data_IF_959645140823
#
_entry.id   IF_959645140823
#
_cell.length_a   1.000
_cell.length_b   1.000
_cell.length_c   1.000
_cell.angle_alpha   90.00
_cell.angle_beta   90.00
_cell.angle_gamma   90.00
#
_symmetry.space_group_name_H-M   'P 1'
#
loop_
_entity.id
_entity.type
_entity.pdbx_description
1 polymer ?
#
# COMPACT_ATOMS: atom_id res chain seq x y z
N UNK A 1 -21.18 -20.56 4.81
CA UNK A 1 -21.74 -20.29 6.15
C UNK A 1 -21.51 -21.52 6.83
N UNK A 2 -21.47 -22.91 6.18
CA UNK A 2 -21.43 -24.47 7.12
C UNK A 2 -20.36 -24.44 6.70
N UNK A 3 -19.27 -24.18 6.24
CA UNK A 3 -17.94 -24.13 6.36
C UNK A 3 -17.34 -23.44 7.62
N UNK A 4 -17.63 -21.90 7.99
CA UNK A 4 -17.46 -21.11 8.94
C UNK A 4 -18.06 -22.02 10.21
N UNK A 5 -19.16 -22.38 10.29
CA UNK A 5 -19.65 -22.45 11.78
C UNK A 5 -19.19 -24.29 11.94
N UNK A 6 -19.09 -24.98 11.38
CA UNK A 6 -18.89 -26.37 11.78
C UNK A 6 -17.12 -26.69 11.36
N UNK A 7 -16.37 -26.35 10.23
CA UNK A 7 -14.84 -26.11 10.12
C UNK A 7 -14.18 -25.44 11.09
N UNK A 8 -14.34 -24.23 10.77
CA UNK A 8 -13.14 -23.13 11.35
C UNK A 8 -12.93 -23.35 12.75
N UNK A 9 -14.27 -23.70 13.77
CA UNK A 9 -13.97 -23.03 15.08
C UNK A 9 -13.42 -24.55 15.61
N UNK A 10 -13.60 -25.68 14.98
CA UNK A 10 -12.61 -27.25 15.62
C UNK A 10 -11.15 -27.14 15.48
N UNK A 11 -10.90 -26.31 13.98
CA UNK A 11 -9.49 -26.29 13.43
C UNK A 11 -8.73 -25.16 14.16
N UNK A 12 -9.33 -24.05 14.89
CA UNK A 12 -8.70 -22.62 15.37
C UNK A 12 -7.73 -23.10 16.38
N UNK A 13 -8.32 -24.06 17.67
CA UNK A 13 -8.09 -23.88 18.87
C UNK A 13 -6.35 -25.13 18.27
N UNK A 14 -6.72 -25.85 18.04
CA UNK A 14 -5.09 -27.19 18.02
C UNK A 14 -4.10 -26.34 16.79
N UNK A 15 -4.75 -25.85 15.67
CA UNK A 15 -3.30 -24.74 14.88
C UNK A 15 -2.72 -23.68 15.56
N UNK A 16 -3.56 -22.60 15.91
CA UNK A 16 -3.54 -21.49 16.65
C UNK A 16 -2.92 -21.68 17.92
N UNK A 17 -2.73 -22.64 18.70
CA UNK A 17 -2.26 -22.71 19.76
C UNK A 17 -1.09 -23.01 19.60
N UNK A 18 -1.06 -24.43 18.76
CA UNK A 18 0.33 -24.74 18.48
C UNK A 18 1.23 -23.81 17.42
N UNK A 19 0.66 -23.25 16.47
CA UNK A 19 1.30 -21.87 16.20
C UNK A 19 2.05 -21.01 17.04
N UNK A 20 1.17 -20.54 18.24
CA UNK A 20 1.65 -19.45 19.03
C UNK A 20 2.76 -20.37 19.92
N UNK A 21 2.54 -21.18 20.24
CA UNK A 21 3.45 -21.71 21.14
C UNK A 21 4.77 -22.11 20.58
N UNK A 22 4.71 -22.70 19.24
CA UNK A 22 5.73 -23.67 19.18
C UNK A 22 7.28 -22.16 18.62
N UNK A 23 8.33 -23.08 18.64
CA UNK A 23 9.47 -22.01 18.78
C UNK A 23 9.20 -21.60 17.15
N UNK A 24 10.30 -20.61 16.34
CA UNK A 24 10.50 -19.63 15.85
C UNK A 24 10.48 -20.82 14.16
N UNK A 25 11.53 -21.52 14.47
CA UNK A 25 11.66 -22.67 13.05
C UNK A 25 11.12 -23.51 13.64
N UNK A 26 9.59 -23.68 13.93
CA UNK A 26 8.93 -25.11 14.20
C UNK A 26 7.74 -24.41 13.64
N UNK A 27 7.15 -23.17 13.78
CA UNK A 27 5.59 -22.54 13.26
C UNK A 27 5.95 -23.13 11.86
N UNK A 28 4.75 -23.51 11.13
CA UNK A 28 4.71 -23.73 9.80
C UNK A 28 4.26 -22.66 8.79
N UNK A 29 5.04 -22.23 8.21
CA UNK A 29 4.12 -21.10 7.25
C UNK A 29 2.59 -21.40 6.31
N UNK A 30 2.55 -22.53 6.35
CA UNK A 30 1.01 -23.33 6.01
C UNK A 30 -0.07 -22.94 6.38
N UNK A 31 -0.19 -22.28 8.30
CA UNK A 31 -0.87 -21.90 8.82
C UNK A 31 -1.61 -20.25 8.30
N UNK A 32 -0.40 -19.84 7.49
CA UNK A 32 -1.24 -18.67 7.41
C UNK A 32 -1.23 -18.53 6.01
N UNK A 33 -1.43 -19.77 5.35
CA UNK A 33 -1.46 -19.84 3.90
C UNK A 33 -2.95 -20.07 4.34
N UNK A 34 -3.25 -20.83 5.20
CA UNK A 34 -4.52 -21.37 5.40
C UNK A 34 -5.37 -20.95 5.91
N UNK A 35 -5.39 -19.40 6.58
CA UNK A 35 -5.92 -18.58 7.25
C UNK A 35 -6.37 -17.82 5.85
N UNK A 36 -5.25 -17.25 5.40
CA UNK A 36 -5.14 -16.24 3.70
C UNK A 36 -6.42 -17.04 2.96
N UNK A 37 -6.56 -18.31 2.34
CA UNK A 37 -7.45 -19.00 1.56
C UNK A 37 -8.72 -18.92 2.29
N UNK A 38 -8.96 -19.32 3.74
CA UNK A 38 -9.85 -19.19 4.62
C UNK A 38 -11.06 -17.77 4.63
N UNK A 39 -9.89 -16.72 4.60
CA UNK A 39 -10.65 -15.26 4.62
C UNK A 39 -11.04 -15.09 3.31
N UNK A 40 -10.13 -15.66 1.91
CA UNK A 40 -10.66 -15.32 1.21
C UNK A 40 -12.07 -15.68 0.20
N UNK A 41 -12.32 -17.61 0.86
CA UNK A 41 -13.04 -18.26 -0.03
C UNK A 41 -14.82 -17.39 1.39
N UNK A 42 -14.31 -17.68 2.27
CA UNK A 42 -15.36 -17.26 3.47
C UNK A 42 -15.73 -15.82 3.53
N UNK A 43 -14.47 -14.47 3.48
CA UNK A 43 -15.03 -13.42 3.31
C UNK A 43 -15.84 -12.87 5.10
N UNK A 44 -16.75 -12.17 5.18
CA UNK A 44 -17.67 -11.93 6.24
C UNK A 44 -18.36 -13.22 6.89
N UNK A 45 -18.22 -14.44 6.23
CA UNK A 45 -18.45 -15.22 7.00
C UNK A 45 -17.23 -15.75 8.06
N UNK A 46 -16.34 -15.35 8.12
CA UNK A 46 -15.05 -15.76 8.66
C UNK A 46 -14.44 -14.63 9.90
N UNK A 47 -15.47 -13.45 9.99
CA UNK A 47 -15.26 -12.38 10.14
C UNK A 47 -14.90 -12.07 12.16
N UNK A 48 -15.97 -12.74 12.67
CA UNK A 48 -15.93 -13.42 14.25
C UNK A 48 -15.15 -14.01 14.69
N UNK A 49 -13.59 -14.78 13.91
CA UNK A 49 -12.99 -15.63 14.14
C UNK A 49 -11.88 -15.29 13.63
N UNK A 50 -11.69 -14.03 12.74
CA UNK A 50 -10.32 -13.16 12.38
C UNK A 50 -9.30 -12.96 13.68
N UNK A 51 -10.55 -11.91 14.52
CA UNK A 51 -9.23 -10.83 15.87
C UNK A 51 -9.02 -12.41 16.40
N UNK A 52 -9.25 -13.85 16.68
CA UNK A 52 -8.90 -14.74 16.70
C UNK A 52 -7.38 -14.99 16.55
N UNK A 53 -7.84 -15.25 15.22
CA UNK A 53 -6.47 -16.03 14.15
C UNK A 53 -5.60 -15.07 13.84
N UNK A 54 -6.18 -13.45 13.94
CA UNK A 54 -4.64 -12.20 14.47
C UNK A 54 -3.84 -12.31 15.40
N UNK A 55 -4.55 -12.18 16.75
CA UNK A 55 -4.24 -12.56 18.09
C UNK A 55 -2.65 -13.85 18.08
N UNK A 56 -3.45 -15.08 17.72
CA UNK A 56 -2.03 -15.93 17.61
C UNK A 56 -0.93 -15.72 16.77
N UNK A 57 -1.62 -15.18 15.52
CA UNK A 57 -0.30 -15.56 14.35
C UNK A 57 0.55 -14.38 14.10
N UNK A 58 -0.32 -13.16 14.66
CA UNK A 58 0.45 -11.56 13.75
C UNK A 58 1.69 -11.13 14.51
N UNK A 59 1.78 -10.91 15.97
CA UNK A 59 3.08 -10.53 16.28
C UNK A 59 4.16 -11.18 16.70
N UNK A 60 3.53 -12.71 17.03
CA UNK A 60 4.88 -13.88 16.83
C UNK A 60 5.46 -14.28 15.64
N UNK A 61 4.42 -14.04 14.39
CA UNK A 61 4.99 -13.97 13.17
C UNK A 61 6.19 -12.72 13.02
N UNK A 62 5.55 -11.69 13.29
CA UNK A 62 6.38 -10.19 12.77
C UNK A 62 7.73 -10.28 13.74
N UNK A 63 7.52 -10.56 14.64
CA UNK A 63 9.10 -10.97 15.23
C UNK A 63 9.76 -12.02 14.66
N UNK A 64 9.45 -12.93 13.79
CA UNK A 64 10.44 -13.79 13.09
C UNK A 64 10.96 -12.64 11.79
N UNK A 65 9.93 -12.12 10.94
CA UNK A 65 10.19 -11.65 10.02
C UNK A 65 10.87 -10.29 9.45
N UNK A 66 10.96 -9.75 10.68
CA UNK A 66 11.42 -7.97 10.89
C UNK A 66 12.76 -8.35 11.75
N UNK A 67 13.65 -9.15 11.91
CA UNK A 67 15.02 -9.19 12.65
C UNK A 67 15.58 -8.62 11.51
N UNK A 68 15.69 -9.37 10.47
CA UNK A 68 15.78 -9.28 9.51
C UNK A 68 15.37 -9.29 7.93
N UNK A 69 16.33 -9.02 6.75
CA UNK A 69 15.52 -9.59 5.62
C UNK A 69 16.12 -10.94 4.78
N UNK A 70 16.19 -11.31 4.95
CA UNK A 70 16.75 -12.95 4.43
C UNK A 70 15.94 -13.97 5.38
N UNK A 71 15.87 -14.12 6.62
CA UNK A 71 15.29 -15.13 7.38
C UNK A 71 13.84 -15.09 7.30
N UNK A 72 13.27 -16.69 6.97
CA UNK A 72 11.72 -16.54 6.88
C UNK A 72 10.94 -15.95 6.05
N UNK A 73 11.59 -16.55 4.74
CA UNK A 73 10.99 -15.67 3.72
C UNK A 73 9.54 -16.33 2.94
N UNK A 74 8.99 -17.41 3.05
CA UNK A 74 7.45 -18.04 3.54
C UNK A 74 7.24 -17.69 4.26
N UNK A 75 7.27 -16.98 5.36
CA UNK A 75 6.44 -16.73 6.37
C UNK A 75 6.26 -15.30 5.88
N UNK A 76 6.88 -14.80 5.66
CA UNK A 76 7.01 -12.98 5.38
C UNK A 76 5.83 -13.00 4.07
N UNK A 77 6.01 -13.62 2.47
CA UNK A 77 4.77 -13.49 1.84
C UNK A 77 3.73 -14.08 2.78
N UNK A 78 3.67 -14.99 3.01
CA UNK A 78 2.48 -15.82 3.39
C UNK A 78 1.60 -15.12 4.47
N UNK A 79 2.42 -14.09 5.79
CA UNK A 79 1.89 -13.40 6.41
C UNK A 79 1.27 -11.73 5.57
N UNK A 80 2.13 -11.19 4.65
CA UNK A 80 1.33 -9.95 3.62
C UNK A 80 -0.09 -10.88 3.08
N UNK A 81 0.45 -11.78 2.19
CA UNK A 81 -1.14 -12.06 1.88
C UNK A 81 -2.09 -12.86 2.57
N UNK A 82 -1.85 -12.75 3.90
CA UNK A 82 -2.68 -13.32 4.73
C UNK A 82 -3.62 -11.75 4.99
N UNK A 83 -2.51 -10.65 5.26
CA UNK A 83 -2.78 -9.88 5.72
C UNK A 83 -3.62 -8.84 5.07
N UNK A 84 -3.19 -8.95 3.31
CA UNK A 84 -4.27 -8.79 2.17
C UNK A 84 -5.27 -8.95 2.32
N UNK A 85 -5.57 -10.71 2.34
CA UNK A 85 -6.61 -11.32 2.21
C UNK A 85 -7.78 -10.73 3.20
N UNK A 86 -7.40 -10.03 4.70
CA UNK A 86 -7.96 -10.13 5.67
C UNK A 86 -8.56 -8.17 5.31
N UNK A 87 -7.67 -7.45 4.80
CA UNK A 87 -8.13 -6.29 4.28
C UNK A 87 -8.85 -5.82 3.24
N UNK A 88 -8.79 -6.89 2.12
CA UNK A 88 -9.45 -6.98 1.37
C UNK A 88 -11.27 -7.54 1.80
N UNK A 89 -11.45 -8.66 2.76
CA UNK A 89 -12.49 -9.17 2.94
C UNK A 89 -13.60 -9.18 4.08
N UNK A 90 -12.49 -8.66 5.08
CA UNK A 90 -12.60 -8.91 6.10
C UNK A 90 -11.93 -7.70 7.13
N UNK A 91 -12.25 -6.69 6.62
CA UNK A 91 -11.48 -4.89 7.42
C UNK A 91 -12.32 -4.53 8.51
N UNK A 92 -13.04 -5.33 9.08
CA UNK A 92 -13.91 -4.50 10.35
C UNK A 92 -13.50 -5.12 10.88
N UNK A 93 -12.73 -6.69 10.88
CA UNK A 93 -12.04 -7.23 11.94
C UNK A 93 -10.63 -6.94 12.50
N UNK A 94 -10.12 -5.65 11.16
CA UNK A 94 -8.86 -4.90 11.51
C UNK A 94 -9.11 -4.22 12.74
N UNK A 95 -9.83 -4.00 13.02
CA UNK A 95 -10.40 -2.71 13.76
C UNK A 95 -11.14 -2.70 14.88
N UNK A 96 -11.73 -4.34 14.78
CA UNK A 96 -12.21 -5.03 16.08
C UNK A 96 -11.23 -5.73 16.96
N UNK A 97 -9.68 -5.72 16.18
CA UNK A 97 -8.08 -6.19 17.50
C UNK A 97 -8.48 -4.85 18.78
N UNK A 98 -7.34 -5.02 19.64
CA UNK A 98 -7.27 -4.12 20.83
C UNK A 98 -6.27 -2.80 19.45
N UNK A 99 -5.99 -1.24 20.19
CA UNK A 99 -5.76 -0.84 19.53
C UNK A 99 -3.93 -0.66 19.49
N UNK A 100 -3.24 -1.62 20.51
CA UNK A 100 -1.55 -2.43 20.15
C UNK A 100 -1.36 -3.38 18.92
N UNK A 101 -2.15 -3.95 18.43
CA UNK A 101 -2.32 -4.66 17.54
C UNK A 101 -2.83 -3.85 16.19
N UNK A 102 -3.75 -2.56 16.48
CA UNK A 102 -3.92 -2.20 14.87
C UNK A 102 -2.65 -1.41 14.66
N UNK A 103 -1.50 -0.76 15.94
CA UNK A 103 -0.68 -0.12 15.49
C UNK A 103 0.72 -1.32 14.71
N UNK A 104 0.32 -2.37 15.33
CA UNK A 104 1.37 -3.41 14.64
C UNK A 104 0.63 -3.77 13.19
N UNK A 105 -0.45 -3.82 12.74
CA UNK A 105 -1.03 -3.78 11.61
C UNK A 105 -0.06 -2.61 10.36
N UNK A 106 -0.60 -1.40 11.03
CA UNK A 106 0.32 -0.10 10.18
C UNK A 106 1.43 -0.44 9.88
N UNK A 107 2.52 -0.74 10.97
CA UNK A 107 3.83 -1.05 10.98
C UNK A 107 4.13 -2.22 10.34
N UNK A 108 3.51 -3.20 10.04
CA UNK A 108 4.33 -3.71 9.75
C UNK A 108 3.98 -3.91 8.15
N UNK A 109 3.19 -2.70 7.53
CA UNK A 109 2.70 -2.43 6.13
C UNK A 109 3.97 -1.50 5.84
N UNK A 110 4.16 -0.68 7.34
CA UNK A 110 5.37 0.31 6.58
C UNK A 110 6.99 -0.50 6.36
N UNK A 111 6.78 -1.24 7.34
CA UNK A 111 8.06 -1.83 7.17
C UNK A 111 8.25 -2.99 5.93
N UNK A 112 6.84 -3.39 5.26
CA UNK A 112 6.96 -4.15 4.01
C UNK A 112 7.21 -2.83 3.09
N UNK A 113 6.46 -2.24 2.53
CA UNK A 113 7.11 -0.69 1.55
C UNK A 113 8.38 -0.57 2.03
N UNK A 114 9.20 -0.48 2.83
CA UNK A 114 10.50 -0.09 2.71
C UNK A 114 11.48 -1.57 2.71
N UNK A 115 10.67 -2.51 2.50
CA UNK A 115 12.00 -3.86 2.44
C UNK A 115 12.70 -3.37 1.16
N UNK A 116 13.65 -4.35 0.96
CA UNK A 116 14.72 -4.21 -0.21
C UNK A 116 14.13 -4.99 -1.20
N UNK A 117 12.99 -6.13 -0.80
CA UNK A 117 13.10 -7.07 -1.73
C UNK A 117 11.88 -6.64 -2.34
N UNK A 118 12.09 -6.39 -3.74
CA UNK A 118 10.77 -5.49 -4.73
C UNK A 118 9.31 -6.08 -4.17
N UNK A 119 9.32 -7.41 -4.24
CA UNK A 119 7.71 -7.90 -4.15
C UNK A 119 7.22 -7.85 -2.71
N UNK A 120 8.20 -7.93 -1.78
CA UNK A 120 7.63 -7.29 -0.47
C UNK A 120 7.18 -6.17 -0.60
N UNK A 121 7.80 -4.99 -1.55
CA UNK A 121 7.69 -3.98 -1.13
C UNK A 121 6.72 -3.31 -1.85
N UNK A 122 6.12 -4.10 -2.66
CA UNK A 122 5.02 -4.10 -3.80
C UNK A 122 3.97 -4.25 -3.05
N UNK A 123 4.02 -5.48 -2.53
CA UNK A 123 2.85 -5.96 -1.95
C UNK A 123 2.40 -5.14 -0.48
N UNK A 124 3.48 -4.57 0.14
CA UNK A 124 3.30 -3.43 1.28
C UNK A 124 2.35 -2.05 0.53
N UNK A 125 2.83 -1.81 -0.32
CA UNK A 125 2.29 -0.42 -0.81
C UNK A 125 0.77 -1.06 -1.75
N UNK A 126 0.27 -1.93 -1.99
CA UNK A 126 -0.84 -2.63 -2.66
C UNK A 126 -1.64 -2.41 -1.37
N UNK A 127 -1.27 -3.25 0.09
CA UNK A 127 -2.06 -3.53 1.14
C UNK A 127 -2.56 -1.92 1.53
N UNK A 128 -1.58 -1.17 1.66
CA UNK A 128 -1.46 0.02 2.26
C UNK A 128 -2.63 0.88 1.48
N UNK A 129 -3.18 0.91 -0.11
CA UNK A 129 -2.97 1.54 -1.02
C UNK A 129 -4.32 0.96 -0.46
N UNK A 130 -5.11 -0.42 -0.47
CA UNK A 130 -6.32 -0.84 0.00
C UNK A 130 -6.84 -0.77 1.08
N UNK A 131 -6.09 -0.66 2.13
CA UNK A 131 -6.35 -0.35 3.75
C UNK A 131 -6.64 1.16 3.90
N UNK A 132 -6.23 2.57 2.91
CA UNK A 132 -6.66 3.74 2.71
C UNK A 132 -8.35 3.97 2.56
N UNK A 133 -8.29 2.96 1.01
CA UNK A 133 -9.46 3.13 0.48
C UNK A 133 -10.85 2.66 1.55
N UNK A 134 -10.47 1.47 2.03
CA UNK A 134 -11.54 0.90 2.87
C UNK A 134 -11.34 1.93 4.15
N UNK A 135 -10.75 2.27 4.74
CA UNK A 135 -10.69 3.32 6.13
C UNK A 135 -11.19 5.03 5.81
N UNK A 136 -11.39 5.04 4.32
CA UNK A 136 -12.12 6.21 3.75
C UNK A 136 -13.70 5.64 3.60
N UNK A 137 -13.83 4.49 3.44
CA UNK A 137 -15.01 3.83 3.36
C UNK A 137 -15.60 3.47 4.46
N UNK A 138 -15.23 3.95 5.82
CA UNK A 138 -15.48 3.10 6.75
C UNK A 138 -15.76 4.69 8.16
N UNK A 139 -16.74 5.45 7.66
CA UNK A 139 -16.55 6.77 8.92
C UNK A 139 -16.44 6.56 10.31
N UNK A 140 -16.69 5.41 10.71
CA UNK A 140 -16.46 4.76 12.25
C UNK A 140 -14.72 5.16 12.86
N UNK A 141 -14.34 4.55 11.90
CA UNK A 141 -12.56 4.39 11.89
C UNK A 141 -11.49 5.66 11.16
N UNK A 142 -12.42 6.19 10.33
CA UNK A 142 -11.71 7.24 9.35
C UNK A 142 -10.75 8.26 9.98
N UNK A 143 -11.33 9.09 10.94
CA UNK A 143 -10.92 9.85 11.54
C UNK A 143 -9.61 10.06 12.94
N UNK A 144 -10.15 8.60 13.60
CA UNK A 144 -8.88 7.85 14.46
C UNK A 144 -7.77 7.73 13.85
N UNK A 145 -8.05 6.66 12.57
CA UNK A 145 -7.03 6.23 11.86
C UNK A 145 -5.65 7.70 11.31
N UNK A 146 -7.29 8.82 10.63
CA UNK A 146 -6.05 9.58 10.63
C UNK A 146 -4.82 10.77 10.97
N UNK A 147 -5.94 10.57 12.43
CA UNK A 147 -5.48 11.59 13.46
C UNK A 147 -3.72 10.79 14.17
N UNK A 148 -3.97 9.25 13.63
CA UNK A 148 -2.87 8.23 13.96
C UNK A 148 -1.34 8.08 13.58
N UNK A 149 -2.33 7.82 12.26
CA UNK A 149 -1.17 7.21 11.03
C UNK A 149 -1.05 8.37 9.92
N UNK A 150 -1.75 8.88 9.35
CA UNK A 150 -1.43 9.70 8.41
C UNK A 150 -0.37 10.30 8.35
N UNK A 151 -0.23 10.87 9.08
CA UNK A 151 1.27 11.95 9.39
C UNK A 151 2.72 10.79 9.04
N UNK A 152 2.80 9.84 9.60
CA UNK A 152 3.81 9.06 9.57
C UNK A 152 3.73 8.22 8.50
N UNK A 153 2.75 7.87 7.88
CA UNK A 153 2.50 7.53 6.56
C UNK A 153 2.90 8.19 5.02
N UNK A 154 2.67 9.36 5.26
CA UNK A 154 3.09 10.50 4.49
C UNK A 154 4.47 10.65 4.49
N UNK A 155 4.97 10.97 5.39
CA UNK A 155 6.37 10.60 5.83
C UNK A 155 7.28 9.76 5.03
N UNK A 156 6.98 8.40 5.32
CA UNK A 156 7.47 7.01 5.31
C UNK A 156 7.34 7.00 3.55
N UNK A 157 6.33 7.18 3.21
CA UNK A 157 5.80 7.14 1.68
C UNK A 157 6.69 8.02 0.80
N UNK A 158 7.17 9.36 1.49
CA UNK A 158 7.90 10.53 0.47
C UNK A 158 9.24 10.01 1.12
N UNK A 159 9.94 9.45 2.23
CA UNK A 159 11.20 8.86 2.00
C UNK A 159 11.35 7.83 1.15
N UNK A 160 10.63 6.70 1.24
CA UNK A 160 10.54 5.44 0.28
C UNK A 160 11.32 6.32 -1.17
N UNK A 161 9.98 6.90 -1.74
CA UNK A 161 9.39 7.69 -2.78
C UNK A 161 10.95 8.27 -3.12
N UNK A 162 12.28 8.74 -2.42
CA UNK A 162 13.30 9.53 -1.98
C UNK A 162 14.55 8.39 -2.41
N UNK A 163 14.18 7.55 -2.17
CA UNK A 163 15.38 6.65 -2.07
C UNK A 163 15.66 5.80 -3.14
N UNK A 164 16.55 5.89 -3.32
CA UNK A 164 17.35 5.41 -5.06
C UNK A 164 16.89 3.48 -5.05
N UNK A 165 16.82 3.22 -3.95
CA UNK A 165 16.43 1.55 -3.81
C UNK A 165 14.67 1.12 -4.24
N UNK A 166 13.80 1.96 -4.69
CA UNK A 166 12.49 1.87 -4.37
C UNK A 166 11.51 2.48 -5.77
N UNK A 167 12.55 2.92 -6.96
CA UNK A 167 12.34 3.25 -8.28
C UNK A 167 10.99 2.95 -8.96
N UNK A 168 11.11 1.05 -8.96
CA UNK A 168 9.91 0.39 -8.94
C UNK A 168 8.68 0.35 -8.71
N UNK A 169 8.52 1.11 -7.01
CA UNK A 169 7.13 1.49 -6.77
C UNK A 169 6.96 2.80 -7.23
N UNK A 170 6.82 3.42 -7.83
CA UNK A 170 6.83 5.21 -7.68
C UNK A 170 5.40 5.11 -8.26
N UNK A 171 4.77 4.52 -9.34
CA UNK A 171 3.59 4.79 -9.31
C UNK A 171 2.33 4.58 -8.44
N UNK A 172 2.92 3.52 -6.86
CA UNK A 172 2.16 3.06 -6.06
C UNK A 172 2.62 4.55 -4.89
N UNK A 173 3.69 4.78 -4.84
CA UNK A 173 3.66 5.85 -3.90
C UNK A 173 2.99 7.35 -4.51
N UNK A 174 3.06 7.50 -5.69
CA UNK A 174 2.21 8.42 -6.52
C UNK A 174 0.97 8.65 -5.98
N UNK A 175 0.47 7.62 -6.77
CA UNK A 175 -1.21 7.21 -5.93
C UNK A 175 -1.94 7.30 -4.38
N UNK A 176 -0.44 6.84 -3.67
CA UNK A 176 -1.00 7.08 -2.11
C UNK A 176 -0.61 8.54 -1.91
N UNK A 177 0.81 9.07 -2.27
CA UNK A 177 0.94 10.37 -1.71
C UNK A 177 -0.21 11.35 -2.07
N UNK A 178 -0.97 11.04 -3.73
CA UNK A 178 -1.82 11.80 -4.15
C UNK A 178 -3.21 12.25 -3.46
N UNK A 179 -3.73 10.56 -3.10
CA UNK A 179 -5.02 10.45 -2.20
C UNK A 179 -4.63 10.90 -1.02
N UNK A 180 -3.43 10.64 0.09
CA UNK A 180 -3.54 11.55 1.17
C UNK A 180 -3.87 12.61 1.47
N UNK A 181 -2.80 13.30 0.58
CA UNK A 181 -2.90 14.73 0.80
C UNK A 181 -4.02 15.41 -0.19
N UNK A 182 -5.17 14.81 -1.44
CA UNK A 182 -6.16 15.29 -2.05
C UNK A 182 -7.02 14.88 -1.11
N UNK A 183 -6.93 14.29 0.08
CA UNK A 183 -7.74 13.95 1.47
C UNK A 183 -8.17 14.23 2.38
N UNK A 184 -6.97 15.51 2.38
CA UNK A 184 -6.52 16.23 3.68
C UNK A 184 -7.48 17.70 2.72
N UNK A 185 -6.73 17.69 1.64
CA UNK A 185 -7.10 19.19 0.99
C UNK A 185 -8.55 19.12 0.42
N UNK A 186 -9.24 18.03 0.25
CA UNK A 186 -10.76 18.10 0.00
C UNK A 186 -12.01 18.03 1.37
N UNK A 187 -11.16 18.25 2.44
CA UNK A 187 -11.60 18.26 3.78
C UNK A 187 -12.51 17.15 4.74
N UNK A 188 -11.62 16.07 4.04
CA UNK A 188 -12.33 14.79 4.53
C UNK A 188 -11.41 14.00 5.88
N UNK A 189 -10.33 15.06 6.46
CA UNK A 189 -9.57 14.95 7.53
C UNK A 189 -10.32 15.87 8.48
N UNK A 190 -11.08 15.71 9.09
CA UNK A 190 -11.69 16.67 10.17
C UNK A 190 -11.09 16.74 11.73
N UNK A 191 -10.51 15.54 11.91
CA UNK A 191 -9.97 15.50 13.49
C UNK A 191 -8.71 16.15 13.17
N UNK A 192 -7.83 17.08 13.92
CA UNK A 192 -6.65 17.89 13.80
C UNK A 192 -5.43 16.33 14.03
N UNK A 193 -4.69 16.68 12.71
CA UNK A 193 -3.50 15.91 12.88
C UNK A 193 -1.97 16.60 13.21
N UNK A 194 -2.44 17.31 14.08
CA UNK A 194 -1.46 18.23 15.18
C UNK A 194 -1.43 18.10 16.26
N UNK A 195 -0.96 18.35 17.28
CA UNK A 195 -1.19 18.59 18.81
C UNK A 195 -1.91 20.05 18.82
N UNK A 196 -2.94 20.23 19.31
CA UNK A 196 -4.09 21.36 19.50
C UNK A 196 -3.42 22.78 20.52
N UNK A 197 -2.53 21.80 21.42
CA UNK A 197 -2.06 22.91 22.29
C UNK A 197 -0.81 23.28 21.95
N UNK A 198 -0.30 23.09 21.01
CA UNK A 198 1.54 23.54 20.56
C UNK A 198 0.72 24.74 19.39
N UNK A 199 -0.09 24.47 18.70
CA UNK A 199 -0.38 25.76 17.53
C UNK A 199 -1.60 26.42 17.99
N UNK A 200 -1.57 27.28 17.15
CA UNK A 200 -2.88 28.84 17.22
C UNK A 200 -4.28 28.03 16.81
N UNK A 201 -5.25 28.18 17.50
CA UNK A 201 -6.35 27.75 17.52
C UNK A 201 -7.24 27.95 16.36
N UNK A 202 -6.31 28.48 15.52
CA UNK A 202 -7.77 28.78 13.98
C UNK A 202 -6.43 27.94 12.77
N UNK A 203 -5.38 27.13 13.52
CA UNK A 203 -4.67 26.56 12.08
C UNK A 203 -5.25 25.59 11.58
N UNK A 204 -5.60 25.51 10.69
CA UNK A 204 -6.08 24.24 9.72
C UNK A 204 -5.01 23.17 9.79
N UNK A 205 -5.83 21.88 8.94
CA UNK A 205 -5.30 20.43 8.86
C UNK A 205 -4.47 20.89 7.58
N UNK A 206 -5.10 22.12 6.87
CA UNK A 206 -4.30 22.00 5.23
C UNK A 206 -3.19 23.09 5.80
N UNK A 207 -3.40 24.06 6.31
CA UNK A 207 -1.87 24.72 6.49
C UNK A 207 -0.88 24.02 7.25
N UNK A 208 -1.40 23.24 8.28
CA UNK A 208 -0.53 22.62 9.06
C UNK A 208 0.25 21.14 8.23
N UNK A 209 -0.64 20.93 7.07
CA UNK A 209 0.57 19.50 6.27
C UNK A 209 1.60 19.92 5.34
N UNK A 210 0.83 21.43 5.20
CA UNK A 210 1.83 21.92 3.90
C UNK A 210 2.96 22.39 4.02
N UNK A 211 2.98 23.10 5.86
CA UNK A 211 3.95 23.60 6.78
C UNK A 211 4.95 22.44 6.76
N UNK A 212 4.22 21.20 7.67
CA UNK A 212 5.02 20.12 8.00
C UNK A 212 5.80 19.64 6.74
N UNK A 213 5.00 19.39 5.64
CA UNK A 213 5.96 18.68 4.79
C UNK A 213 6.96 19.50 3.34
N UNK A 214 6.73 21.04 3.89
CA UNK A 214 7.86 21.85 3.36
C UNK A 214 9.29 21.90 4.15
N UNK A 215 8.70 22.03 5.34
CA UNK A 215 9.58 22.37 6.43
C UNK A 215 10.41 20.85 6.57
N UNK A 216 9.95 19.68 6.68
CA UNK A 216 10.60 18.42 6.59
C UNK A 216 11.39 18.05 4.45
N UNK A 217 11.12 18.10 4.18
CA UNK A 217 11.69 18.41 2.83
C UNK A 217 13.09 19.48 2.67
N UNK A 218 12.72 20.72 3.50
CA UNK A 218 14.01 21.72 3.59
C UNK A 218 14.90 21.25 4.01
N UNK A 219 14.73 20.36 5.19
CA UNK A 219 15.78 19.54 5.92
C UNK A 219 16.20 18.64 5.56
N UNK A 220 15.35 18.11 4.94
CA UNK A 220 16.29 16.55 4.39
C UNK A 220 16.89 16.72 2.94
N UNK A 221 16.68 18.23 2.51
CA UNK A 221 17.25 17.80 0.53
C UNK A 221 18.08 19.60 0.95
N UNK A 222 19.03 19.84 1.75
CA UNK A 222 19.44 21.23 1.84
C UNK A 222 20.15 21.76 0.58
N UNK A 223 20.38 20.99 -0.28
CA UNK A 223 20.84 21.44 -1.88
C UNK A 223 19.57 21.99 -2.77
N UNK A 224 18.28 21.84 -1.90
CA UNK A 224 17.44 22.70 -3.29
C UNK A 224 17.05 23.97 -2.53
N UNK A 225 16.58 25.31 -3.35
CA UNK A 225 16.15 26.40 -2.54
C UNK A 225 15.22 26.07 -1.49
N UNK A 226 14.75 26.91 -0.55
CA UNK A 226 13.49 27.09 -0.62
C UNK A 226 12.10 27.27 -1.55
N UNK A 227 12.95 27.92 -2.11
CA UNK A 227 11.32 28.75 -2.99
C UNK A 227 11.15 27.89 -4.10
N UNK A 228 12.27 26.54 -4.35
CA UNK A 228 11.61 25.52 -5.19
C UNK A 228 10.81 24.49 -4.53
N UNK A 229 11.46 24.29 -2.93
CA UNK A 229 10.61 23.06 -2.53
C UNK A 229 9.07 23.53 -2.22
N UNK A 230 8.97 24.90 -1.63
CA UNK A 230 7.65 25.56 -1.56
C UNK A 230 7.18 25.85 -2.86
N UNK A 231 7.13 25.31 -4.52
CA UNK A 231 6.70 25.49 -5.43
C UNK A 231 6.03 24.02 -5.82
N UNK A 232 7.07 22.91 -5.27
CA UNK A 232 7.07 21.87 -5.42
C UNK A 232 5.66 21.19 -4.36
N UNK A 233 6.19 21.92 -3.17
CA UNK A 233 4.77 21.32 -2.08
C UNK A 233 3.13 21.96 -2.53
N UNK A 234 3.43 23.11 -3.28
CA UNK A 234 1.86 23.61 -3.80
C UNK A 234 1.07 22.37 -4.71
N UNK A 235 2.00 22.12 -5.52
CA UNK A 235 1.87 21.21 -6.56
C UNK A 235 1.47 19.83 -5.79
N UNK A 236 1.77 19.63 -4.87
CA UNK A 236 1.18 18.16 -3.76
C UNK A 236 -0.42 18.04 -3.98
N UNK A 237 -0.93 19.88 -3.43
CA UNK A 237 -1.81 19.98 -2.97
C UNK A 237 -2.66 20.24 -3.65
N UNK A 238 -2.57 20.45 -5.45
CA UNK A 238 -3.52 20.46 -6.45
C UNK A 238 -4.49 19.70 -6.45
N UNK A 239 -5.45 19.72 -5.91
CA UNK A 239 -7.11 18.49 -6.13
C UNK A 239 -7.05 17.78 -7.33
N UNK A 240 -6.99 19.13 -8.35
CA UNK A 240 -7.50 18.88 -9.59
C UNK A 240 -6.46 18.31 -10.63
N UNK A 241 -5.20 17.84 -9.94
CA UNK A 241 -4.01 17.41 -10.83
C UNK A 241 -4.54 15.31 -10.52
N UNK A 242 -4.28 15.43 -12.43
CA UNK A 242 -4.68 14.13 -12.43
C UNK A 242 -3.48 13.26 -12.04
N UNK A 243 -3.58 11.63 -11.99
CA UNK A 243 -2.28 11.10 -11.62
C UNK A 243 -1.08 11.18 -11.99
N UNK A 244 -1.87 11.18 -13.83
CA UNK A 244 -0.56 11.61 -14.69
C UNK A 244 0.27 12.19 -14.59
N UNK A 245 -0.05 13.79 -14.52
CA UNK A 245 0.31 15.47 -14.26
C UNK A 245 1.45 15.17 -13.09
N UNK A 246 0.22 14.39 -11.36
CA UNK A 246 1.36 14.42 -10.55
C UNK A 246 2.09 13.62 -10.03
N UNK A 247 2.45 12.44 -10.95
CA UNK A 247 3.81 11.42 -11.19
C UNK A 247 4.76 12.32 -12.50
N UNK A 248 4.49 12.95 -12.77
CA UNK A 248 5.23 14.09 -13.72
C UNK A 248 5.98 14.77 -12.39
N UNK A 249 4.87 15.66 -11.93
CA UNK A 249 5.22 16.40 -10.99
C UNK A 249 6.43 16.09 -10.00
N UNK A 250 5.83 14.50 -9.79
CA UNK A 250 6.69 13.99 -8.56
C UNK A 250 7.99 13.60 -9.17
N UNK A 251 7.76 13.08 -10.36
CA UNK A 251 8.94 13.00 -11.23
C UNK A 251 10.22 13.78 -11.34
N UNK A 252 9.61 14.76 -11.86
CA UNK A 252 10.68 16.16 -11.99
C UNK A 252 11.00 16.37 -10.71
N UNK A 253 10.38 16.55 -9.48
CA UNK A 253 11.57 16.59 -8.46
C UNK A 253 12.09 15.94 -8.03
N UNK A 254 12.39 14.68 -7.77
CA UNK A 254 13.28 13.38 -7.85
C UNK A 254 14.15 13.75 -8.73
N UNK A 255 14.41 14.28 -10.22
CA UNK A 255 15.48 14.61 -11.19
C UNK A 255 16.16 15.47 -10.82
N UNK A 256 15.38 16.95 -9.95
CA UNK A 256 16.05 17.96 -8.88
C UNK A 256 17.06 17.37 -7.85
N UNK A 257 16.84 16.31 -7.43
CA UNK A 257 17.76 15.85 -6.60
C UNK A 257 18.69 15.18 -7.14
N UNK A 258 20.24 15.99 -6.70
CA UNK A 258 21.23 15.26 -7.25
C UNK A 258 22.12 13.76 -7.51
N UNK A 259 21.14 13.25 -5.99
CA UNK A 259 21.24 12.18 -6.22
C UNK A 259 20.78 10.99 -7.46
N UNK A 260 19.29 11.69 -8.03
CA UNK A 260 18.85 11.16 -9.60
C UNK A 260 19.07 11.50 -10.35
N UNK A 261 20.04 12.69 -10.80
CA UNK A 261 20.01 13.17 -11.85
C UNK A 261 21.55 12.35 -12.43
N UNK A 262 22.07 11.71 -11.68
CA UNK A 262 23.23 10.96 -12.81
C UNK A 262 22.52 9.67 -12.53
N UNK A 263 21.67 9.31 -12.52
CA UNK A 263 21.29 8.05 -12.74
C UNK A 263 20.49 7.78 -14.08
N UNK A 264 20.14 6.05 -13.90
CA UNK A 264 19.23 5.16 -15.15
C UNK A 264 18.35 5.42 -13.96
N UNK A 265 16.96 5.96 -14.62
CA UNK A 265 15.62 6.67 -14.63
C UNK A 265 14.37 6.18 -15.05
N UNK A 266 15.10 4.72 -15.48
CA UNK A 266 13.74 4.41 -16.49
C UNK A 266 12.76 3.35 -15.86
N UNK A 267 13.21 3.04 -14.36
CA UNK A 267 11.99 2.59 -13.82
C UNK A 267 10.96 3.26 -13.39
N UNK A 268 11.20 4.82 -13.38
CA UNK A 268 10.12 5.78 -13.14
C UNK A 268 8.97 5.90 -14.33
N UNK A 269 10.01 5.43 -15.50
CA UNK A 269 8.79 5.35 -16.68
C UNK A 269 8.38 4.21 -17.05
N UNK A 270 8.25 3.17 -16.06
CA UNK A 270 7.40 1.80 -16.60
C UNK A 270 6.35 1.88 -16.50
N UNK A 271 5.67 2.70 -15.95
CA UNK A 271 4.19 2.32 -16.37
C UNK A 271 4.05 2.74 -17.92
N UNK A 272 4.58 3.70 -18.32
CA UNK A 272 4.34 4.87 -19.42
C UNK A 272 4.37 3.72 -20.44
N UNK A 273 6.20 3.18 -20.70
CA UNK A 273 6.68 2.15 -21.99
C UNK A 273 5.36 0.95 -22.00
N UNK A 274 5.21 0.80 -20.95
CA UNK A 274 3.71 -0.68 -20.66
C UNK A 274 2.83 -0.37 -21.08
N UNK A 275 2.24 1.30 -21.33
CA UNK A 275 0.99 1.68 -21.64
C UNK A 275 1.46 1.61 -22.81
N UNK A 276 2.33 2.53 -23.95
CA UNK A 276 2.61 2.94 -24.70
C UNK A 276 2.82 1.38 -25.85
N UNK A 277 3.53 0.48 -25.29
CA UNK A 277 3.19 -0.85 -25.87
C UNK A 277 2.15 -1.26 -25.70
N UNK A 278 1.55 -1.46 -24.94
CA UNK A 278 0.17 -1.68 -25.18
C UNK A 278 -1.03 -1.45 -25.85
N UNK A 279 -0.34 -0.07 -26.03
CA UNK A 279 -1.25 1.01 -26.87
C UNK A 279 -0.33 0.38 -28.62
N UNK A 280 0.75 -0.12 -28.50
CA UNK A 280 1.41 0.02 -29.66
C UNK A 280 0.90 -1.51 -30.74
N UNK A 281 1.03 -2.52 -29.38
CA UNK A 281 0.56 -4.15 -29.81
C UNK A 281 -0.72 -4.21 -29.72
N UNK A 282 -1.93 -3.38 -29.28
CA UNK A 282 -3.38 -3.11 -29.81
C UNK A 282 -3.52 -2.57 -31.36
N UNK A 283 -2.98 -1.51 -31.49
CA UNK A 283 -3.31 -0.98 -33.16
C UNK A 283 -2.45 -2.07 -33.71
N UNK A 284 -1.49 -2.32 -33.66
CA UNK A 284 -0.84 -3.58 -34.83
C UNK A 284 -2.25 -4.49 -34.85
N UNK A 285 -2.09 -5.16 -33.81
CA UNK A 285 -3.52 -6.61 -34.06
C UNK A 285 -4.90 -5.56 -34.78
N UNK A 286 -5.11 -4.85 -34.40
CA UNK A 286 -5.91 -4.23 -35.10
C UNK A 286 -6.02 -4.08 -36.79
N UNK A 287 -4.31 -3.45 -36.95
CA UNK A 287 -4.37 -3.55 -38.34
C UNK A 287 -4.32 -4.82 -38.90
N UNK A 288 -3.89 -5.84 -38.28
CA UNK A 288 -3.27 -7.55 -38.83
C UNK A 288 -4.81 -8.15 -38.97
N UNK A 289 -6.26 -7.55 -38.07
CA UNK A 289 -7.64 -8.23 -37.85
C UNK A 289 -7.99 -7.35 -39.30
N UNK A 290 -7.86 -6.22 -39.64
CA UNK A 290 -8.26 -5.15 -40.86
C UNK A 290 -7.92 -6.41 -42.28
N UNK A 291 -6.90 -6.94 -42.17
CA UNK A 291 -6.27 -7.46 -43.37
C UNK A 291 -6.49 -9.41 -43.57
N UNK A 292 -7.73 -10.12 -44.17
CA UNK A 292 -7.69 -11.21 -43.99
C UNK A 292 -6.58 -12.00 -44.11
N UNK A 293 -6.80 -13.16 -43.53
CA UNK A 293 -5.22 -14.05 -44.21
C UNK A 293 -3.84 -13.53 -42.84
N UNK A 294 -3.62 -12.34 -42.82
CA UNK A 294 -2.71 -11.93 -41.76
C UNK A 294 -2.15 -12.27 -40.41
N UNK A 295 -3.64 -13.25 -39.54
CA UNK A 295 -3.25 -13.56 -38.51
C UNK A 295 -3.95 -15.25 -38.80
N UNK A 296 -2.85 -15.60 -37.84
CA UNK A 296 -2.90 -17.22 -38.03
C UNK A 296 -4.64 -17.45 -37.26
N UNK A 297 -5.43 -18.52 -37.50
CA UNK A 297 -6.86 -18.98 -37.36
C UNK A 297 -6.86 -18.58 -35.34
N UNK A 298 -5.45 -19.42 -35.06
CA UNK A 298 -5.44 -19.77 -33.47
C UNK A 298 -5.33 -18.62 -32.73
N UNK A 299 -4.44 -17.33 -33.12
CA UNK A 299 -4.50 -16.12 -32.72
C UNK A 299 -5.68 -15.26 -33.21
N UNK A 300 -7.17 -15.49 -33.73
CA UNK A 300 -8.31 -14.73 -33.11
C UNK A 300 -8.67 -14.38 -31.92
N UNK A 301 -9.11 -13.73 -31.75
CA UNK A 301 -9.82 -13.23 -30.66
C UNK A 301 -11.51 -14.66 -30.74
N UNK A 302 -11.72 -15.39 -29.52
CA UNK A 302 -12.79 -16.08 -30.00
C UNK A 302 -14.25 -15.62 -30.07
N UNK A 303 -14.48 -14.59 -30.06
CA UNK A 303 -15.86 -13.44 -30.55
C UNK A 303 -15.79 -13.26 -31.97
N UNK A 304 -14.64 -13.70 -32.43
CA UNK A 304 -14.55 -13.44 -34.11
C UNK A 304 -14.92 -14.88 -34.99
N UNK A 305 -14.38 -15.86 -33.92
CA UNK A 305 -14.47 -16.98 -34.66
C UNK A 305 -15.41 -17.43 -35.69
N UNK A 306 -16.61 -16.91 -35.12
CA UNK A 306 -17.80 -17.27 -36.02
C UNK A 306 -18.59 -16.67 -36.68
N UNK A 307 -18.08 -15.55 -37.57
CA UNK A 307 -18.52 -14.80 -38.91
C UNK A 307 -17.51 -15.04 -40.08
#
# INVERSE_FOLDING_TARGET
QMISENFIPPLLDPVLDDYRRNIKGARDPQVLTLFSVAVHHLKGCIDPHVPRIMEAVFECTLEMITQNFLDFPEHRTNFFQFLKAVNSHCFQALFSIPPAHQKLVVDSVIWAFKHTERNVAETGLEILHELLQNVGRTPEVAQGFYQSFLLVLIQDILAVMTDRLHKSGFKLHATLLRHMFHLVEMGQVTAPLFDVAQFPSNKTNHEFLREHVANMLISSFPNLTRSQVLQFVVGLFNVNMDLQSFKTHLRDFLIQLKEFSAEDNTDLFNEENQRQKQQNDAQALAQKLAVPGLLNPHERPDDMADL
#
